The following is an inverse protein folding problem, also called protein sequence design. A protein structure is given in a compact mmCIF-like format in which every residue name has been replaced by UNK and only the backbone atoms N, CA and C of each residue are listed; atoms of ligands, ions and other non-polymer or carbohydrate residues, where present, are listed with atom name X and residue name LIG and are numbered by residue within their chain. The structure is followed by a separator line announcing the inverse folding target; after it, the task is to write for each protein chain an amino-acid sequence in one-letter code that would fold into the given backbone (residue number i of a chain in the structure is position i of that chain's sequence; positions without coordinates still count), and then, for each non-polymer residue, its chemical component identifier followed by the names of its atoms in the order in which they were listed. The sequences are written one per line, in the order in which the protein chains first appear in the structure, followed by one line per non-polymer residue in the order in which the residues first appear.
data_IF_788686738975
#
_entry.id   IF_788686738975
#
_cell.length_a   1.000
_cell.length_b   1.000
_cell.length_c   1.000
_cell.angle_alpha   90.00
_cell.angle_beta   90.00
_cell.angle_gamma   90.00
#
_symmetry.space_group_name_H-M   'P 1'
#
loop_
_entity.id
_entity.type
_entity.pdbx_description
1 polymer ?
#
# COMPACT_ATOMS: atom_id res chain seq x y z
N UNK A 1 28.56 35.34 3.14
CA UNK A 1 27.33 36.60 2.67
C UNK A 1 27.74 37.08 1.83
N UNK A 2 26.85 37.11 0.34
CA UNK A 2 26.94 38.05 -0.75
C UNK A 2 26.16 39.20 -0.87
N UNK A 3 27.19 40.18 -0.60
CA UNK A 3 26.87 41.57 -0.39
C UNK A 3 26.03 41.86 -1.52
N UNK A 4 24.13 42.39 -0.98
CA UNK A 4 23.77 42.59 -2.12
C UNK A 4 23.65 43.75 -2.86
N UNK A 5 25.09 44.91 -2.70
CA UNK A 5 25.10 45.70 -2.99
C UNK A 5 26.24 45.42 -4.53
N UNK A 6 26.75 44.22 -4.66
CA UNK A 6 27.87 43.82 -5.63
C UNK A 6 26.73 43.57 -7.33
N UNK A 7 25.77 43.49 -7.00
CA UNK A 7 25.05 42.54 -7.97
C UNK A 7 24.55 44.78 -8.65
N UNK A 8 25.14 44.14 -10.07
CA UNK A 8 25.03 44.83 -11.59
C UNK A 8 23.91 44.45 -12.04
N UNK A 9 23.13 44.80 -11.17
CA UNK A 9 21.34 44.67 -11.69
C UNK A 9 21.18 45.66 -12.82
N UNK A 10 20.42 45.53 -13.84
CA UNK A 10 20.45 46.61 -14.58
C UNK A 10 19.62 47.99 -13.63
N UNK A 11 20.06 49.29 -14.09
CA UNK A 11 19.21 50.32 -12.91
C UNK A 11 18.16 50.74 -13.33
N UNK A 12 17.72 49.68 -14.85
CA UNK A 12 16.77 49.76 -15.43
C UNK A 12 15.67 48.78 -15.13
N UNK A 13 14.15 48.72 -14.98
CA UNK A 13 13.55 47.53 -14.67
C UNK A 13 13.59 47.42 -16.29
N UNK A 14 13.71 45.68 -16.39
CA UNK A 14 13.28 45.07 -17.90
C UNK A 14 12.15 45.35 -18.37
N UNK A 15 11.09 45.14 -17.25
CA UNK A 15 9.43 45.17 -17.91
C UNK A 15 9.27 46.89 -17.97
N UNK A 16 9.64 47.53 -17.43
CA UNK A 16 8.88 49.05 -17.27
C UNK A 16 9.86 49.90 -18.47
N UNK A 17 11.23 49.71 -17.88
CA UNK A 17 12.32 50.86 -18.18
C UNK A 17 12.53 51.81 -16.83
N UNK A 18 11.60 51.46 -15.90
CA UNK A 18 11.92 52.68 -14.54
C UNK A 18 13.00 52.05 -14.16
N UNK A 19 13.27 53.57 -12.71
CA UNK A 19 15.23 53.13 -12.47
C UNK A 19 14.66 52.46 -10.98
N UNK A 20 14.02 51.08 -11.40
CA UNK A 20 13.90 50.07 -10.27
C UNK A 20 14.45 48.79 -10.83
N UNK A 21 14.45 47.66 -9.53
CA UNK A 21 14.09 46.13 -10.26
C UNK A 21 12.88 45.74 -10.63
N UNK A 22 12.86 44.89 -11.61
CA UNK A 22 11.84 44.37 -12.35
C UNK A 22 11.00 43.62 -10.90
N UNK A 23 11.15 43.05 -9.86
CA UNK A 23 10.80 42.65 -8.34
C UNK A 23 10.51 43.74 -7.84
N UNK A 24 10.99 45.27 -7.91
CA UNK A 24 10.31 46.06 -7.01
C UNK A 24 8.86 46.47 -7.25
N UNK A 25 8.25 46.46 -5.65
CA UNK A 25 7.15 47.04 -5.31
C UNK A 25 6.63 48.01 -6.53
N UNK A 26 7.44 48.97 -7.15
CA UNK A 26 7.57 50.26 -7.40
C UNK A 26 6.92 50.27 -9.05
N UNK A 27 7.22 48.72 -9.48
CA UNK A 27 7.33 48.12 -10.75
C UNK A 27 5.84 48.42 -10.90
N UNK A 28 4.96 48.93 -11.95
CA UNK A 28 3.40 49.10 -12.81
C UNK A 28 3.67 47.59 -13.10
N UNK A 29 4.69 47.31 -14.02
CA UNK A 29 4.74 46.30 -14.92
C UNK A 29 4.91 44.60 -14.23
N UNK A 30 4.89 44.82 -12.75
CA UNK A 30 5.38 43.73 -11.69
C UNK A 30 3.69 43.08 -11.55
N UNK A 31 3.80 41.69 -11.74
CA UNK A 31 2.42 40.81 -11.62
C UNK A 31 2.40 40.89 -10.21
N UNK A 32 0.96 41.30 -9.92
CA UNK A 32 0.51 40.67 -8.42
C UNK A 32 0.25 39.83 -7.45
N UNK A 33 1.19 38.94 -8.12
CA UNK A 33 1.68 37.83 -7.70
C UNK A 33 2.95 37.48 -7.87
N UNK A 34 3.94 38.32 -7.82
CA UNK A 34 5.37 38.66 -7.53
C UNK A 34 5.77 38.85 -6.27
N UNK A 35 5.07 37.55 -5.42
CA UNK A 35 5.39 37.42 -3.93
C UNK A 35 5.48 36.43 -3.34
N UNK A 36 6.38 36.01 -2.18
CA UNK A 36 6.69 34.50 -1.89
C UNK A 36 4.65 33.74 -1.56
N UNK A 37 4.84 32.49 -2.29
CA UNK A 37 3.96 32.09 -1.76
C UNK A 37 3.08 32.24 -0.75
N UNK A 38 1.72 32.04 -0.19
CA UNK A 38 1.10 32.37 1.08
C UNK A 38 0.86 31.39 1.42
N UNK A 39 1.23 31.52 3.06
CA UNK A 39 1.30 30.16 3.83
C UNK A 39 0.25 28.92 3.81
N UNK A 40 -0.87 29.31 3.87
CA UNK A 40 -2.25 28.76 3.53
C UNK A 40 -2.30 28.04 1.48
N UNK A 41 -1.27 28.03 0.25
CA UNK A 41 -0.87 27.27 -0.68
C UNK A 41 0.26 26.54 -0.32
N UNK A 42 0.75 27.35 0.71
CA UNK A 42 2.19 25.89 0.93
C UNK A 42 1.05 24.92 1.87
N UNK A 43 0.40 25.15 2.67
CA UNK A 43 -0.69 24.14 3.69
C UNK A 43 -1.13 23.04 2.64
N UNK A 44 -1.37 23.56 1.39
CA UNK A 44 -2.45 22.93 0.70
C UNK A 44 -1.51 21.93 -0.11
N UNK A 45 -0.40 22.57 -1.08
CA UNK A 45 0.50 21.91 -1.51
C UNK A 45 1.37 20.84 -0.62
N UNK A 46 1.53 20.83 0.76
CA UNK A 46 2.54 19.91 1.49
C UNK A 46 0.87 18.92 1.74
N UNK A 47 -0.25 18.99 2.08
CA UNK A 47 -1.30 18.30 2.23
C UNK A 47 -1.59 17.41 1.01
N UNK A 48 -1.59 18.01 -0.18
CA UNK A 48 -1.81 16.87 -1.41
C UNK A 48 -0.64 15.72 -1.22
N UNK A 49 0.71 16.57 -1.29
CA UNK A 49 2.08 15.14 -1.49
C UNK A 49 1.72 14.09 0.06
N UNK A 50 0.84 14.81 0.87
CA UNK A 50 1.39 13.92 2.41
C UNK A 50 0.23 13.02 2.15
N UNK A 51 -1.11 13.00 1.74
CA UNK A 51 -2.33 12.36 0.97
C UNK A 51 -1.45 11.51 0.39
N UNK A 52 -0.51 11.21 -0.74
CA UNK A 52 -0.37 10.18 -1.85
C UNK A 52 1.22 9.38 -0.83
N UNK A 53 1.88 10.26 -0.34
CA UNK A 53 2.79 9.42 0.59
C UNK A 53 1.93 8.49 1.37
N UNK A 54 0.89 9.17 2.20
CA UNK A 54 -0.01 7.88 3.07
C UNK A 54 -0.51 6.60 2.19
N UNK A 55 -1.11 6.95 1.20
CA UNK A 55 -1.75 6.01 0.50
C UNK A 55 -0.46 5.28 0.01
N UNK A 56 0.79 5.39 -0.95
CA UNK A 56 1.29 4.48 -1.20
C UNK A 56 1.77 3.60 -0.16
N UNK A 57 2.34 4.22 1.39
CA UNK A 57 2.85 3.28 2.43
C UNK A 57 1.77 2.51 3.08
N UNK A 58 0.19 2.92 2.63
CA UNK A 58 -0.38 1.79 3.39
C UNK A 58 -0.58 0.65 2.40
N UNK A 59 -0.46 0.96 0.81
CA UNK A 59 -0.71 0.29 -0.03
C UNK A 59 0.41 -1.18 0.20
N UNK A 60 1.52 -0.39 0.36
CA UNK A 60 2.97 -1.15 0.42
C UNK A 60 2.57 -2.04 1.94
N UNK A 61 2.18 -1.96 3.42
CA UNK A 61 1.98 -2.27 4.28
C UNK A 61 0.81 -3.32 4.33
N UNK A 62 -0.06 -3.06 3.11
CA UNK A 62 -1.28 -4.12 2.90
C UNK A 62 -0.46 -5.34 1.90
N UNK A 63 0.02 -5.06 0.97
CA UNK A 63 1.20 -6.24 0.18
C UNK A 63 1.53 -6.92 1.09
N UNK A 64 2.65 -6.55 2.13
CA UNK A 64 3.43 -7.32 2.73
C UNK A 64 2.53 -7.82 3.94
N UNK A 65 1.11 -7.08 4.31
CA UNK A 65 0.43 -8.57 5.22
C UNK A 65 -0.60 -9.30 4.41
N UNK A 66 -0.42 -9.14 2.87
CA UNK A 66 -1.17 -10.45 2.01
C UNK A 66 -0.06 -11.05 2.02
N UNK A 67 1.09 -11.23 1.79
CA UNK A 67 2.07 -11.94 1.65
C UNK A 67 2.33 -13.08 2.55
N UNK A 68 2.55 -12.31 4.01
CA UNK A 68 2.50 -13.11 5.37
C UNK A 68 1.43 -13.73 5.49
N UNK A 69 0.28 -13.33 5.05
CA UNK A 69 -1.16 -14.11 5.27
C UNK A 69 -1.28 -15.72 4.46
N UNK A 70 -0.72 -15.24 3.24
CA UNK A 70 -0.51 -16.26 2.33
C UNK A 70 0.57 -17.45 2.44
N UNK A 71 2.03 -17.22 3.21
CA UNK A 71 2.92 -18.07 3.52
C UNK A 71 2.07 -18.96 4.64
N UNK A 72 1.49 -17.93 5.67
CA UNK A 72 0.71 -18.75 6.80
C UNK A 72 0.04 -19.52 5.97
N UNK A 73 -0.92 -19.76 5.46
CA UNK A 73 -1.93 -19.89 4.89
C UNK A 73 -1.14 -22.02 4.39
N UNK A 74 -0.28 -21.40 3.25
CA UNK A 74 0.38 -22.70 2.64
C UNK A 74 1.05 -23.03 3.58
N UNK A 75 1.74 -23.08 4.64
CA UNK A 75 2.29 -23.86 5.93
C UNK A 75 1.25 -24.13 6.81
N UNK A 76 0.34 -23.93 6.65
CA UNK A 76 -1.01 -24.77 7.33
C UNK A 76 -1.77 -26.00 7.02
N UNK A 77 -1.57 -25.33 5.16
CA UNK A 77 -2.19 -26.46 4.65
C UNK A 77 -0.83 -27.40 4.07
N UNK A 78 0.35 -27.69 4.33
CA UNK A 78 1.53 -28.50 4.09
C UNK A 78 1.49 -29.21 4.95
N UNK A 79 1.22 -28.35 6.62
CA UNK A 79 0.70 -29.25 7.74
C UNK A 79 -0.47 -30.86 7.54
N UNK A 80 -1.45 -30.15 7.44
CA UNK A 80 -2.66 -30.82 6.80
C UNK A 80 -2.27 -32.27 6.41
N UNK A 81 -1.48 -31.97 4.99
CA UNK A 81 -0.97 -33.02 4.03
C UNK A 81 -0.17 -33.87 4.60
N UNK A 82 1.28 -33.20 5.65
CA UNK A 82 2.28 -34.20 6.16
C UNK A 82 0.92 -35.28 6.69
N UNK A 83 0.35 -34.80 7.99
CA UNK A 83 -0.50 -35.36 8.96
C UNK A 83 -1.11 -36.54 8.33
N UNK A 84 -2.24 -36.42 7.51
CA UNK A 84 -3.02 -37.28 6.52
C UNK A 84 -1.90 -38.63 5.83
N UNK A 85 -0.85 -38.21 5.08
CA UNK A 85 0.40 -39.40 4.68
C UNK A 85 0.55 -39.98 5.54
N UNK A 86 0.18 -39.27 6.74
CA UNK A 86 1.47 -40.47 7.95
C UNK A 86 0.00 -41.66 8.63
N UNK A 87 -1.13 -41.26 8.09
CA UNK A 87 -2.37 -42.57 8.74
C UNK A 87 -2.71 -43.03 7.80
N UNK A 88 -2.27 -43.47 6.70
CA UNK A 88 -2.50 -44.70 5.67
C UNK A 88 -1.86 -45.45 5.97
N UNK A 89 -2.85 -46.93 6.09
CA UNK A 89 -2.13 -48.45 6.58
C UNK A 89 -1.95 -48.46 5.43
N UNK A 90 -0.94 -49.23 5.11
CA UNK A 90 -0.38 -49.99 3.93
C UNK A 90 -0.62 -51.70 4.07
N UNK A 91 -2.00 -52.18 4.19
CA UNK A 91 -2.10 -53.48 4.00
C UNK A 91 -3.43 -54.06 3.63
N UNK A 92 -2.62 -54.59 2.17
CA UNK A 92 -3.11 -54.97 1.33
C UNK A 92 -3.41 -56.84 1.82
N UNK A 93 -4.31 -57.30 2.18
CA UNK A 93 -4.95 -58.63 1.16
C UNK A 93 -6.24 -59.49 1.16
N UNK A 94 -6.71 -59.37 0.57
CA UNK A 94 -7.98 -60.28 -0.01
C UNK A 94 -8.03 -61.58 0.67
N UNK A 95 -9.75 -61.94 1.03
CA UNK A 95 -10.47 -63.12 0.87
C UNK A 95 -11.42 -62.80 0.65
N UNK A 96 -12.27 -63.09 -0.03
CA UNK A 96 -13.84 -62.85 -0.82
C UNK A 96 -14.17 -64.71 -0.45
N UNK A 97 -15.39 -64.72 0.29
CA UNK A 97 -16.15 -65.83 -0.01
C UNK A 97 -17.82 -65.96 0.71
N UNK A 98 -18.76 -66.53 -0.10
CA UNK A 98 -20.25 -65.61 -0.22
C UNK A 98 -20.96 -66.44 0.65
N UNK A 99 -22.24 -66.31 0.21
CA UNK A 99 -23.45 -66.20 1.46
C UNK A 99 -24.33 -68.02 1.61
N UNK A 100 -25.02 -68.15 2.90
CA UNK A 100 -26.25 -68.93 3.21
C UNK A 100 -27.17 -68.26 4.40
N UNK A 101 -28.53 -68.40 3.63
CA UNK A 101 -29.51 -68.20 4.58
C UNK A 101 -29.69 -68.77 5.88
N UNK A 102 -30.78 -68.24 6.85
CA UNK A 102 -31.19 -68.97 7.57
C UNK A 102 -31.73 -67.75 8.42
N UNK A 103 -33.28 -68.15 8.37
CA UNK A 103 -34.17 -67.24 9.33
C UNK A 103 -34.38 -67.57 10.67
N UNK A 104 -34.95 -66.81 11.86
CA UNK A 104 -35.64 -66.91 12.54
C UNK A 104 -35.43 -66.06 13.84
N UNK A 105 -36.42 -64.79 14.10
CA UNK A 105 -36.30 -64.26 15.20
C UNK A 105 -37.46 -65.20 16.36
N UNK A 106 -37.31 -64.67 17.25
CA UNK A 106 -38.69 -64.44 18.19
C UNK A 106 -38.25 -63.23 19.51
N UNK A 107 -39.27 -62.65 19.61
CA UNK A 107 -39.37 -61.53 20.71
C UNK A 107 -39.29 -61.80 21.51
N UNK A 108 -38.81 -61.37 23.02
CA UNK A 108 -39.75 -61.63 24.04
C UNK A 108 -39.61 -59.96 24.80
N UNK A 109 -41.20 -59.30 25.32
CA UNK A 109 -40.88 -58.00 26.01
C UNK A 109 -41.12 -58.58 27.79
N UNK A 110 -40.71 -57.81 28.01
CA UNK A 110 -41.10 -57.14 29.51
C UNK A 110 -40.96 -55.59 29.77
#
# INVERSE_FOLDING_TARGET
MHSINECKAPNKCRNCGGPHRSDSRNCLARSSSSGPVSKDQLKTIRQMGQREYHAKARAEAAVIRAEVATTSVERLQSTDQNNLRAIIPTNEMAMSEAPTEGEIIPETQL
#
